data_IF_583185434883
#
_entry.id   IF_583185434883
#
_cell.length_a   1.000
_cell.length_b   1.000
_cell.length_c   1.000
_cell.angle_alpha   90.00
_cell.angle_beta   90.00
_cell.angle_gamma   90.00
#
_symmetry.space_group_name_H-M   'P 1'
#
loop_
_entity.id
_entity.type
_entity.pdbx_description
1 polymer ?
#
# COMPACT_ATOMS: atom_id res chain seq x y z
N UNK A 1 25.98 -8.79 -5.73
CA UNK A 1 25.05 -8.12 -5.11
C UNK A 1 25.84 -7.12 -3.60
N UNK A 2 25.39 -5.90 -4.05
CA UNK A 2 26.42 -4.65 -2.83
C UNK A 2 25.37 -5.02 -1.85
N UNK A 3 25.85 -5.24 -0.01
CA UNK A 3 25.13 -5.35 0.63
C UNK A 3 24.04 -3.64 0.94
N UNK A 4 24.35 -2.43 0.30
CA UNK A 4 23.38 -1.57 -0.13
C UNK A 4 22.50 -1.68 -0.86
N UNK A 5 22.77 -2.73 -1.67
CA UNK A 5 21.53 -3.02 -2.56
C UNK A 5 20.50 -3.53 -1.62
N UNK A 6 20.71 -4.58 -0.94
CA UNK A 6 19.68 -5.21 0.15
C UNK A 6 18.56 -4.18 0.94
N UNK A 7 19.37 -2.73 1.43
CA UNK A 7 19.20 -1.92 2.38
C UNK A 7 18.01 -1.12 1.47
N UNK A 8 18.61 -0.69 0.31
CA UNK A 8 18.07 -0.19 -0.57
C UNK A 8 16.63 -0.69 -0.63
N UNK A 9 16.67 -1.87 -0.95
CA UNK A 9 15.34 -3.19 -1.45
C UNK A 9 14.61 -2.91 -0.16
N UNK A 10 15.04 -2.77 1.07
CA UNK A 10 14.17 -3.03 2.19
C UNK A 10 13.57 -1.14 2.60
N UNK A 11 14.33 -0.55 2.65
CA UNK A 11 13.76 0.89 2.60
C UNK A 11 12.99 1.27 1.70
N UNK A 12 12.61 1.04 -0.04
CA UNK A 12 11.40 0.80 -0.46
C UNK A 12 10.27 0.17 0.09
N UNK A 13 10.16 -0.98 0.16
CA UNK A 13 9.21 -1.92 1.04
C UNK A 13 8.73 -1.37 1.88
N UNK A 14 9.46 -0.95 2.69
CA UNK A 14 9.55 -0.01 4.49
C UNK A 14 8.54 1.40 3.74
N UNK A 15 8.79 2.03 2.57
CA UNK A 15 8.00 3.45 2.13
C UNK A 15 6.76 3.27 1.64
N UNK A 16 6.75 1.66 0.81
CA UNK A 16 5.61 1.46 0.64
C UNK A 16 4.69 1.37 1.55
N UNK A 17 4.86 0.26 2.47
CA UNK A 17 3.86 -0.22 3.38
C UNK A 17 3.48 1.21 4.24
N UNK A 18 4.26 1.86 4.74
CA UNK A 18 3.97 3.11 5.26
C UNK A 18 2.83 3.82 4.53
N UNK A 19 3.14 3.78 3.44
CA UNK A 19 1.99 4.66 2.47
C UNK A 19 0.82 4.00 2.61
N UNK A 20 0.71 2.25 2.35
CA UNK A 20 -0.12 1.55 2.44
C UNK A 20 -0.93 1.58 3.89
N UNK A 21 -0.43 1.85 4.69
CA UNK A 21 -0.96 1.70 6.33
C UNK A 21 -1.39 3.54 6.31
N UNK A 22 -0.79 4.30 5.86
CA UNK A 22 -1.61 5.90 5.80
C UNK A 22 -2.78 5.67 5.03
N UNK A 23 -3.13 5.21 3.93
CA UNK A 23 -4.27 4.59 2.89
C UNK A 23 -5.37 3.96 4.44
N UNK A 24 -5.05 3.05 4.82
CA UNK A 24 -5.96 2.17 5.53
C UNK A 24 -6.33 3.30 6.48
N UNK A 25 -5.56 3.48 7.23
CA UNK A 25 -5.83 4.40 8.41
C UNK A 25 -7.06 5.49 8.02
N UNK A 26 -6.66 6.35 6.73
CA UNK A 26 -7.74 6.78 6.28
C UNK A 26 -8.84 6.25 5.70
N UNK A 27 -9.29 5.28 5.19
CA UNK A 27 -10.27 4.59 5.13
C UNK A 27 -10.97 3.78 6.48
N UNK A 28 -10.48 3.53 7.23
CA UNK A 28 -10.78 3.61 8.81
C UNK A 28 -11.95 4.64 9.00
N UNK A 29 -10.58 5.73 9.30
CA UNK A 29 -11.15 7.05 9.69
C UNK A 29 -12.54 7.70 8.96
N UNK A 30 -12.77 7.00 7.92
CA UNK A 30 -14.03 7.66 6.96
C UNK A 30 -15.12 6.29 6.76
N UNK A 31 -14.56 5.61 7.48
CA UNK A 31 -15.70 4.48 7.17
C UNK A 31 -17.09 4.72 7.57
N UNK A 32 -17.54 6.31 8.46
CA UNK A 32 -18.81 6.30 8.61
C UNK A 32 -19.36 7.65 7.77
N UNK A 33 -18.03 8.01 6.95
CA UNK A 33 -18.40 9.42 6.43
C UNK A 33 -19.24 9.30 5.09
N UNK A 34 -20.69 9.85 5.82
CA UNK A 34 -21.29 9.75 4.74
C UNK A 34 -21.60 10.74 3.38
N UNK A 35 -20.88 12.41 3.69
CA UNK A 35 -20.88 13.24 2.89
C UNK A 35 -19.23 13.80 2.78
N UNK A 36 -18.90 13.74 1.41
CA UNK A 36 -18.01 14.45 1.05
C UNK A 36 -18.14 15.66 0.60
N UNK A 37 -16.66 16.54 -0.07
CA UNK A 37 -16.47 18.40 -0.57
C UNK A 37 -17.25 17.17 -1.74
N UNK A 38 -17.06 16.55 -2.60
CA UNK A 38 -17.26 15.99 -3.74
C UNK A 38 -18.34 15.46 -4.43
N UNK A 39 -19.59 15.49 -3.04
CA UNK A 39 -20.70 15.01 -2.78
C UNK A 39 -20.78 13.28 -2.94
N UNK A 40 -21.86 13.05 -2.17
CA UNK A 40 -21.94 11.55 -1.82
C UNK A 40 -21.06 11.26 -0.61
N UNK A 41 -20.96 9.80 -0.15
CA UNK A 41 -20.21 8.92 0.64
C UNK A 41 -18.45 8.70 0.31
N UNK A 42 -17.77 8.76 1.36
CA UNK A 42 -16.19 8.32 1.06
C UNK A 42 -16.11 7.37 0.09
N UNK A 43 -15.38 7.23 -0.70
CA UNK A 43 -14.68 6.02 -1.33
C UNK A 43 -13.64 5.34 -0.80
N UNK A 44 -13.53 3.96 -0.50
CA UNK A 44 -12.27 3.52 -0.43
C UNK A 44 -11.20 3.48 -1.04
N UNK A 45 -9.97 3.95 -0.54
CA UNK A 45 -8.80 3.64 -1.57
C UNK A 45 -8.13 2.61 -1.31
N UNK A 46 -7.32 2.18 -2.09
CA UNK A 46 -6.24 1.09 -2.25
C UNK A 46 -5.17 1.56 -2.89
N UNK A 47 -4.11 1.30 -2.27
CA UNK A 47 -2.20 1.03 -2.72
C UNK A 47 -2.13 0.63 -3.87
N UNK A 48 -1.68 0.46 -5.13
CA UNK A 48 -1.33 -0.06 -6.24
C UNK A 48 0.19 -0.03 -6.42
N UNK A 49 0.79 -1.45 -5.76
CA UNK A 49 2.34 -2.21 -5.88
C UNK A 49 2.97 -1.90 -7.35
N UNK A 50 4.03 -1.90 -7.87
CA UNK A 50 4.45 -2.63 -8.84
C UNK A 50 5.84 -1.99 -8.54
N UNK A 51 6.87 -3.34 -9.25
CA UNK A 51 8.35 -3.80 -9.13
C UNK A 51 9.26 -2.30 -9.15
N UNK A 52 9.62 -1.56 -9.13
CA UNK A 52 11.02 -0.77 -8.77
C UNK A 52 11.73 -0.86 -10.07
N UNK A 53 11.57 -1.27 -10.95
CA UNK A 53 12.19 -2.07 -12.67
C UNK A 53 12.73 -0.09 -13.30
N UNK A 54 13.87 0.03 -12.87
CA UNK A 54 14.45 0.95 -13.99
C UNK A 54 14.63 -0.02 -14.64
N UNK A 55 14.06 0.21 -16.15
CA UNK A 55 14.72 -0.35 -17.68
C UNK A 55 15.73 0.61 -17.93
N UNK A 56 17.07 0.76 -17.31
CA UNK A 56 17.97 1.17 -17.77
C UNK A 56 18.55 -0.03 -18.68
N UNK A 57 18.90 0.03 -19.91
CA UNK A 57 19.23 -1.14 -20.60
C UNK A 57 21.04 -1.05 -20.65
N UNK A 58 21.24 -1.36 -19.37
CA UNK A 58 23.17 -1.56 -19.08
C UNK A 58 23.09 -2.69 -20.27
N UNK A 59 24.27 -2.41 -20.73
CA UNK A 59 25.06 -2.79 -21.64
C UNK A 59 24.37 -4.86 -21.58
N UNK A 60 23.73 -5.38 -22.40
CA UNK A 60 23.45 -6.49 -22.28
C UNK A 60 23.83 -7.31 -23.34
N UNK A 61 25.29 -8.58 -22.71
CA UNK A 61 25.23 -9.49 -23.46
C UNK A 61 24.64 -10.03 -24.36
N UNK A 62 25.13 -9.78 -25.53
CA UNK A 62 23.54 -10.82 -26.58
C UNK A 62 23.65 -12.58 -26.74
N UNK A 63 24.64 -12.62 -25.89
CA UNK A 63 24.24 -14.47 -25.72
C UNK A 63 23.96 -14.67 -24.44
N UNK A 64 23.20 -13.93 -23.64
CA UNK A 64 21.99 -14.10 -22.32
C UNK A 64 20.87 -14.17 -22.99
N UNK A 65 20.33 -15.10 -22.68
CA UNK A 65 18.81 -14.97 -22.82
C UNK A 65 17.72 -14.02 -22.14
N UNK A 66 16.99 -13.38 -22.60
CA UNK A 66 16.17 -12.68 -21.63
C UNK A 66 15.39 -13.31 -20.64
N UNK A 67 15.04 -14.49 -20.38
CA UNK A 67 15.12 -15.31 -19.47
C UNK A 67 15.53 -15.46 -18.42
N UNK A 68 16.68 -15.63 -18.34
CA UNK A 68 18.17 -15.83 -17.48
C UNK A 68 18.86 -14.61 -16.89
N UNK A 69 17.90 -13.48 -17.66
CA UNK A 69 18.79 -11.72 -17.18
C UNK A 69 17.50 -11.52 -16.05
N UNK A 70 17.64 -12.42 -14.93
CA UNK A 70 16.85 -11.82 -13.72
C UNK A 70 17.77 -11.21 -12.64
N UNK A 71 18.16 -10.17 -13.60
CA UNK A 71 18.84 -9.14 -12.42
C UNK A 71 18.25 -8.70 -10.61
N UNK A 72 18.68 -8.73 -9.88
CA UNK A 72 18.64 -8.19 -8.38
C UNK A 72 17.22 -7.39 -8.61
N UNK A 73 16.14 -8.02 -7.85
CA UNK A 73 15.18 -7.10 -7.66
C UNK A 73 15.38 -5.88 -7.26
N UNK A 74 14.67 -4.37 -7.70
CA UNK A 74 15.23 -3.33 -7.29
C UNK A 74 14.73 -2.44 -6.42
N UNK A 75 13.66 -3.60 -5.48
CA UNK A 75 12.49 -3.07 -4.91
C UNK A 75 10.96 -2.92 -5.01
N UNK A 76 9.94 -2.45 -4.53
CA UNK A 76 8.91 -1.52 -4.92
C UNK A 76 8.68 -0.53 -4.91
N UNK A 77 7.81 0.30 -5.85
CA UNK A 77 7.02 1.46 -5.64
C UNK A 77 5.46 1.69 -5.39
N UNK A 78 4.95 2.77 -5.42
CA UNK A 78 3.85 2.83 -5.21
C UNK A 78 3.36 3.72 -6.83
N UNK A 79 2.69 2.71 -7.58
CA UNK A 79 2.25 3.25 -8.94
C UNK A 79 1.30 4.24 -8.82
N UNK A 80 0.06 4.44 -7.79
CA UNK A 80 -1.12 5.00 -8.04
C UNK A 80 -2.14 4.41 -6.80
N UNK A 81 -2.71 5.71 -6.28
CA UNK A 81 -3.43 4.65 -5.49
C UNK A 81 -4.94 5.46 -5.78
N UNK A 82 -5.88 3.98 -5.80
CA UNK A 82 -7.43 3.74 -6.64
C UNK A 82 -8.22 3.87 -6.13
N UNK A 83 -8.81 5.03 -6.11
CA UNK A 83 -10.48 5.07 -5.18
C UNK A 83 -11.72 3.74 -6.04
N UNK A 84 -12.04 3.16 -4.78
CA UNK A 84 -13.02 1.91 -5.76
C UNK A 84 -14.46 3.12 -5.97
N UNK A 85 -14.83 2.54 -6.95
CA UNK A 85 -15.78 3.16 -7.55
C UNK A 85 -16.98 2.18 -7.05
N UNK A 86 -17.32 1.12 -6.56
CA UNK A 86 -18.53 0.18 -6.06
C UNK A 86 -19.24 1.15 -5.35
N UNK A 87 -20.64 0.72 -5.42
CA UNK A 87 -21.68 1.34 -4.45
C UNK A 87 -21.59 0.89 -2.93
N UNK A 88 -21.99 1.97 -2.42
CA UNK A 88 -21.49 1.57 -0.52
C UNK A 88 -22.64 0.77 -0.05
N UNK A 89 -22.89 0.74 1.04
CA UNK A 89 -23.78 -0.23 1.96
C UNK A 89 -25.40 1.06 2.03
N UNK A 90 -26.55 0.92 1.71
CA UNK A 90 -27.72 1.69 2.18
C UNK A 90 -28.31 1.38 3.15
N UNK A 91 -28.42 2.19 4.59
CA UNK A 91 -29.05 1.71 5.06
C UNK A 91 -30.32 3.02 5.67
N UNK A 92 -31.16 2.22 5.83
CA UNK A 92 -32.45 2.96 5.76
C UNK A 92 -33.10 4.17 6.97
N UNK A 93 -32.82 4.92 6.45
CA UNK A 93 -32.57 5.93 8.10
C UNK A 93 -33.31 7.08 7.27
N UNK A 94 -34.24 7.99 7.27
CA UNK A 94 -35.15 8.79 7.05
C UNK A 94 -34.96 10.49 7.47
N UNK A 95 -34.50 9.80 8.51
CA UNK A 95 -34.37 11.16 9.85
C UNK A 95 -32.69 11.97 9.70
N UNK A 96 -32.08 10.75 9.50
CA UNK A 96 -30.29 11.39 8.82
C UNK A 96 -30.65 12.60 7.77
N UNK A 97 -29.57 13.55 8.44
CA UNK A 97 -29.69 14.91 7.13
C UNK A 97 -29.00 14.60 5.41
N UNK A 98 -28.51 13.65 5.42
CA UNK A 98 -27.94 13.07 4.38
C UNK A 98 -28.89 11.66 3.91
N UNK A 99 -30.48 11.54 3.94
CA UNK A 99 -30.85 10.95 3.17
C UNK A 99 -31.24 11.31 2.15
N UNK A 100 -31.55 10.59 1.26
CA UNK A 100 -31.87 10.51 -0.20
C UNK A 100 -33.19 10.76 -0.33
N UNK A 101 -33.29 12.59 -0.92
CA UNK A 101 -34.99 12.73 -0.99
C UNK A 101 -35.56 12.34 -1.69
N UNK A 102 -34.78 11.69 -3.05
CA UNK A 102 -36.09 11.69 -4.35
C UNK A 102 -35.21 10.77 -4.93
N UNK A 103 -36.06 9.29 -5.52
CA UNK A 103 -35.39 8.05 -6.41
C UNK A 103 -35.95 7.00 -6.02
N UNK A 104 -34.95 5.89 -6.28
CA UNK A 104 -35.44 4.33 -5.60
C UNK A 104 -35.01 3.78 -4.61
N UNK A 105 -34.20 4.49 -3.58
CA UNK A 105 -33.56 4.69 -2.40
C UNK A 105 -34.16 5.76 -1.61
N UNK A 106 -35.06 6.66 -1.97
CA UNK A 106 -35.86 7.57 -0.79
C UNK A 106 -35.60 7.26 0.52
N UNK A 107 -35.07 7.61 1.02
CA UNK A 107 -35.18 7.73 2.98
C UNK A 107 -33.81 6.82 3.07
N UNK A 108 -33.03 6.35 2.08
CA UNK A 108 -31.82 5.61 2.72
C UNK A 108 -30.65 6.44 2.30
N UNK A 109 -29.80 6.14 3.39
CA UNK A 109 -28.50 6.96 3.52
C UNK A 109 -27.39 5.69 3.18
N UNK A 110 -26.42 6.32 2.34
CA UNK A 110 -25.50 5.58 1.68
C UNK A 110 -23.93 5.75 2.51
N UNK A 111 -23.32 4.55 2.71
CA UNK A 111 -22.48 4.11 3.91
C UNK A 111 -21.18 3.91 2.82
N UNK A 112 -19.98 4.73 3.02
CA UNK A 112 -18.91 3.65 2.72
C UNK A 112 -18.70 2.36 2.23
N UNK A 113 -18.14 1.81 1.57
CA UNK A 113 -17.93 0.66 1.38
C UNK A 113 -16.48 -0.15 1.97
N UNK A 114 -16.71 0.33 2.76
CA UNK A 114 -15.65 -0.36 4.17
C UNK A 114 -15.63 -1.09 5.07
N UNK A 115 -15.20 -2.24 5.01
CA UNK A 115 -15.37 -2.87 5.76
C UNK A 115 -13.86 -3.09 7.28
N UNK A 116 -14.54 -2.26 8.29
CA UNK A 116 -13.59 -1.80 9.72
C UNK A 116 -12.90 -3.07 9.85
N UNK A 117 -13.43 -4.30 9.91
CA UNK A 117 -12.47 -5.20 10.33
C UNK A 117 -11.49 -6.20 9.30
N UNK A 118 -11.83 -6.19 7.86
CA UNK A 118 -10.40 -6.39 7.19
C UNK A 118 -9.81 -5.23 7.05
N UNK A 119 -9.86 -3.77 7.40
CA UNK A 119 -9.39 -2.67 7.22
C UNK A 119 -8.31 -3.12 8.28
N UNK A 120 -8.41 -3.68 9.68
CA UNK A 120 -8.00 -3.81 10.53
C UNK A 120 -6.69 -4.83 10.18
N UNK A 121 -7.25 -5.82 9.68
CA UNK A 121 -6.09 -6.92 9.41
C UNK A 121 -5.22 -6.48 8.73
N UNK A 122 -5.67 -5.77 7.74
CA UNK A 122 -4.87 -5.42 6.57
C UNK A 122 -3.93 -4.72 6.85
N UNK A 123 -3.98 -3.39 7.80
CA UNK A 123 -3.18 -2.44 8.68
C UNK A 123 -2.31 -3.33 9.71
N UNK A 124 -2.52 -4.49 10.27
CA UNK A 124 -1.53 -5.37 11.09
C UNK A 124 -0.37 -5.65 10.08
N UNK A 125 -0.98 -6.48 8.63
CA UNK A 125 -0.33 -6.86 7.87
C UNK A 125 0.95 -6.36 7.19
N UNK A 126 0.42 -4.83 6.76
CA UNK A 126 1.42 -3.78 6.22
C UNK A 126 2.52 -3.31 7.73
N UNK A 127 1.85 -3.25 8.73
CA UNK A 127 2.83 -3.14 10.38
C UNK A 127 3.47 -4.21 9.76
N UNK A 128 3.52 -5.53 10.05
CA UNK A 128 4.41 -6.50 10.30
C UNK A 128 4.97 -6.54 9.02
N UNK A 129 4.74 -6.23 7.65
CA UNK A 129 5.78 -6.24 6.98
C UNK A 129 6.90 -4.89 7.00
N UNK A 130 6.27 -4.11 7.39
CA UNK A 130 7.31 -2.94 7.88
C UNK A 130 8.46 -3.27 8.34
N UNK A 131 7.70 -4.11 9.69
CA UNK A 131 8.93 -4.96 10.83
C UNK A 131 9.86 -5.51 10.44
N UNK A 132 9.23 -6.51 9.37
CA UNK A 132 10.08 -7.70 8.46
C UNK A 132 11.16 -6.86 8.21
N UNK A 133 10.90 -5.75 7.05
CA UNK A 133 11.88 -5.18 6.45
C UNK A 133 12.34 -4.14 7.32
N UNK A 134 12.57 -3.42 8.10
CA UNK A 134 13.25 -3.12 9.03
C UNK A 134 14.46 -4.12 9.95
N UNK A 135 13.85 -5.26 10.19
CA UNK A 135 14.76 -6.43 10.10
C UNK A 135 15.62 -6.67 9.31
N UNK A 136 15.66 -6.92 8.65
CA UNK A 136 16.37 -6.80 7.62
C UNK A 136 17.59 -5.92 7.16
N UNK A 137 17.22 -4.82 7.38
CA UNK A 137 18.42 -3.78 7.44
C UNK A 137 19.05 -4.10 8.52
N UNK A 138 18.90 -3.99 9.72
CA UNK A 138 19.22 -4.22 11.25
C UNK A 138 19.95 -5.47 10.85
N UNK A 139 19.86 -6.56 10.10
CA UNK A 139 20.62 -7.85 10.14
C UNK A 139 21.68 -7.53 8.92
N UNK A 140 21.44 -6.03 7.75
CA UNK A 140 22.80 -6.01 7.08
C UNK A 140 23.98 -5.35 7.46
N UNK A 141 22.66 -4.60 8.54
CA UNK A 141 23.94 -3.86 9.46
C UNK A 141 24.97 -4.18 10.56
N UNK A 142 24.34 -5.25 10.57
CA UNK A 142 25.01 -6.56 11.51
C UNK A 142 26.00 -6.90 11.24
N UNK A 143 25.83 -7.57 9.35
CA UNK A 143 26.99 -8.64 8.81
C UNK A 143 27.56 -7.20 8.35
N UNK A 144 27.56 -5.88 8.37
CA UNK A 144 28.86 -5.56 7.80
C UNK A 144 29.69 -4.91 8.76
N UNK A 145 29.40 -4.74 10.31
CA UNK A 145 29.77 -4.79 11.05
C UNK A 145 31.15 -5.39 11.44
N UNK A 146 30.23 -7.25 11.39
CA UNK A 146 31.00 -8.47 11.69
C UNK A 146 32.12 -8.16 10.13
N UNK A 147 32.11 -7.92 9.31
CA UNK A 147 32.84 -7.88 7.91
C UNK A 147 34.06 -6.74 8.25
N UNK A 148 33.68 -5.83 8.89
CA UNK A 148 34.74 -4.95 9.29
C UNK A 148 35.48 -4.97 10.56
N UNK A 149 34.74 -6.06 11.61
CA UNK A 149 35.77 -6.31 12.36
C UNK A 149 36.91 -7.83 12.01
N UNK A 150 35.93 -8.04 10.76
CA UNK A 150 37.33 -9.54 10.21
C UNK A 150 38.79 -8.56 9.50
N UNK A 151 38.37 -7.36 9.22
CA UNK A 151 39.51 -6.69 8.63
C UNK A 151 40.83 -6.10 9.18
N UNK A 152 40.24 -5.71 10.63
CA UNK A 152 41.13 -5.73 11.70
C UNK A 152 42.15 -6.87 12.40
#
# INVERSE_FOLDING_TARGET
MGMFTSINIAATGMSAERMRSDVISDNIANASTTRTQDGGPFKKSTVVFAPAADYNPQWRSPFVPSDLDNGPGKGVKVLEIVKDTSEGTFVYDPSHPDAIKSGPHEGYVEYPNVNIVNEMVDLISASRAYEANATVIDGAKDMFTAALDIGR
#
